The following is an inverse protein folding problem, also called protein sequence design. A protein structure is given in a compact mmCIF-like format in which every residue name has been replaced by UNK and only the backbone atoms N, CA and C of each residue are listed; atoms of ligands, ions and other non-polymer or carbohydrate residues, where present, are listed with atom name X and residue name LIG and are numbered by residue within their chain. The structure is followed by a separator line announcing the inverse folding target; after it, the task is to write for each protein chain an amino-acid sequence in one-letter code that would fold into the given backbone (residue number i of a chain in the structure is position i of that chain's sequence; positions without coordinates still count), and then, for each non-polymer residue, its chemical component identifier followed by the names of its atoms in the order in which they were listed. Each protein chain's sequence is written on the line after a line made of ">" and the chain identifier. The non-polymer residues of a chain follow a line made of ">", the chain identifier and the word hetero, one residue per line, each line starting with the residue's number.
data_IF_941772413722
#
_entry.id   IF_941772413722
#
_cell.length_a   1.000
_cell.length_b   1.000
_cell.length_c   1.000
_cell.angle_alpha   90.00
_cell.angle_beta   90.00
_cell.angle_gamma   90.00
#
_symmetry.space_group_name_H-M   'P 1'
#
loop_
_entity.id
_entity.type
_entity.pdbx_description
1 polymer ?
#
# COMPACT_ATOMS: atom_id res chain seq x y z
N UNK A 1 -51.13 48.54 -26.80
CA UNK A 1 -50.65 47.17 -26.59
C UNK A 1 -50.14 46.30 -27.24
N UNK A 2 -50.04 45.96 -28.72
CA UNK A 2 -49.28 45.21 -29.22
C UNK A 2 -48.04 45.44 -29.05
N UNK A 3 -47.62 46.55 -28.81
CA UNK A 3 -45.79 46.68 -28.69
C UNK A 3 -45.23 46.72 -27.62
N UNK A 4 -45.90 46.80 -26.59
CA UNK A 4 -45.36 46.64 -25.34
C UNK A 4 -45.35 44.93 -25.10
N UNK A 5 -46.29 44.31 -25.71
CA UNK A 5 -46.32 42.90 -25.70
C UNK A 5 -45.46 42.37 -26.39
N UNK A 6 -44.94 42.40 -27.70
CA UNK A 6 -43.86 41.89 -28.75
C UNK A 6 -42.26 42.71 -27.92
N UNK A 7 -42.19 43.73 -27.10
CA UNK A 7 -41.14 43.95 -26.41
C UNK A 7 -40.44 42.68 -25.45
N UNK A 8 -42.12 43.17 -24.48
CA UNK A 8 -41.56 42.08 -23.27
C UNK A 8 -40.82 40.35 -23.76
N UNK A 9 -41.66 40.06 -24.81
CA UNK A 9 -41.19 38.55 -25.74
C UNK A 9 -40.25 38.53 -26.24
N UNK A 10 -39.47 39.59 -26.81
CA UNK A 10 -38.26 40.20 -27.57
C UNK A 10 -36.85 40.08 -25.81
N UNK A 11 -37.80 40.86 -24.94
CA UNK A 11 -36.76 41.03 -23.62
C UNK A 11 -36.85 39.40 -22.97
N UNK A 12 -37.88 38.59 -23.28
CA UNK A 12 -37.67 37.36 -22.52
C UNK A 12 -36.98 36.22 -23.28
N UNK A 13 -36.76 36.11 -24.81
CA UNK A 13 -36.30 35.19 -25.43
C UNK A 13 -34.75 35.84 -25.45
N UNK A 14 -34.43 37.05 -25.52
CA UNK A 14 -32.79 37.39 -25.31
C UNK A 14 -32.27 37.19 -23.93
N UNK A 15 -33.00 37.25 -23.05
CA UNK A 15 -32.60 36.88 -21.65
C UNK A 15 -32.33 35.35 -21.71
N UNK A 16 -33.23 34.18 -22.60
CA UNK A 16 -32.44 33.14 -22.48
C UNK A 16 -31.30 32.88 -23.37
N UNK A 17 -31.16 33.28 -24.79
CA UNK A 17 -30.16 33.47 -25.54
C UNK A 17 -28.71 33.61 -24.55
N UNK A 18 -28.73 34.49 -23.24
CA UNK A 18 -27.15 34.57 -22.53
C UNK A 18 -27.46 33.38 -21.63
N UNK A 19 -28.08 32.53 -21.38
CA UNK A 19 -28.02 31.28 -20.48
C UNK A 19 -27.68 29.82 -21.45
N UNK A 20 -27.59 29.99 -22.50
CA UNK A 20 -26.92 29.09 -23.16
C UNK A 20 -25.35 29.26 -23.39
N UNK A 21 -24.86 29.92 -22.99
CA UNK A 21 -23.48 30.60 -23.42
C UNK A 21 -22.15 30.52 -22.24
N UNK A 22 -22.49 29.39 -21.21
CA UNK A 22 -21.63 28.64 -20.10
C UNK A 22 -21.50 27.78 -20.04
N UNK A 23 -21.10 27.07 -21.56
CA UNK A 23 -20.11 25.42 -21.67
C UNK A 23 -18.87 26.51 -21.78
N UNK A 24 -17.64 26.56 -20.51
CA UNK A 24 -16.76 26.86 -20.76
C UNK A 24 -16.30 25.69 -21.39
N UNK A 25 -15.00 25.78 -21.86
CA UNK A 25 -14.38 24.71 -22.44
C UNK A 25 -13.59 24.42 -21.51
N UNK A 26 -13.51 22.64 -21.20
CA UNK A 26 -12.64 22.77 -20.25
C UNK A 26 -11.57 22.26 -21.33
N UNK A 27 -10.08 23.50 -20.68
CA UNK A 27 -8.72 23.70 -21.20
C UNK A 27 -8.14 21.97 -21.00
N UNK A 28 -7.75 20.88 -22.07
CA UNK A 28 -6.65 20.49 -22.08
C UNK A 28 -6.14 19.87 -20.75
N UNK A 29 -5.45 21.43 -20.43
CA UNK A 29 -4.73 21.14 -18.94
C UNK A 29 -5.90 20.51 -17.79
N UNK A 30 -6.92 21.37 -17.85
CA UNK A 30 -7.60 20.55 -16.61
C UNK A 30 -8.62 19.13 -16.61
N UNK A 31 -8.44 18.45 -18.14
CA UNK A 31 -8.73 17.31 -18.15
C UNK A 31 -7.34 16.47 -17.99
N UNK A 32 -6.63 16.94 -18.58
CA UNK A 32 -5.23 16.23 -17.92
C UNK A 32 -4.94 15.63 -16.38
N UNK A 33 -6.08 16.78 -15.55
CA UNK A 33 -5.91 16.90 -14.07
C UNK A 33 -7.05 15.54 -14.01
N UNK A 34 -8.43 15.53 -14.87
CA UNK A 34 -9.61 14.19 -14.67
C UNK A 34 -8.97 13.27 -14.91
N UNK A 35 -8.20 12.76 -16.09
CA UNK A 35 -7.58 11.45 -16.44
C UNK A 35 -6.56 10.83 -15.94
N UNK A 36 -6.01 11.11 -14.77
CA UNK A 36 -5.40 10.41 -14.22
C UNK A 36 -5.00 10.38 -12.41
N UNK A 37 -6.25 10.87 -11.84
CA UNK A 37 -6.31 11.51 -10.45
C UNK A 37 -6.86 9.60 -9.30
N UNK A 38 -7.24 8.71 -9.96
CA UNK A 38 -7.99 7.69 -9.31
C UNK A 38 -6.40 6.72 -8.83
N UNK A 39 -5.73 7.09 -8.32
CA UNK A 39 -4.58 5.82 -7.92
C UNK A 39 -5.52 5.05 -6.78
N UNK A 40 -5.28 3.87 -7.16
CA UNK A 40 -6.28 2.68 -6.52
C UNK A 40 -5.47 2.57 -5.19
N UNK A 41 -6.25 2.75 -3.89
CA UNK A 41 -6.24 2.24 -2.59
C UNK A 41 -6.59 1.47 -2.58
N UNK A 42 -5.72 0.22 -2.11
CA UNK A 42 -6.13 -1.18 -1.69
C UNK A 42 -5.68 -1.22 -0.11
N UNK A 43 -6.71 -1.50 0.57
CA UNK A 43 -6.97 -1.75 1.44
C UNK A 43 -7.44 -3.44 2.12
N UNK A 44 -7.10 -3.89 3.01
CA UNK A 44 -7.51 -5.66 3.42
C UNK A 44 -7.48 -5.35 4.66
N UNK A 45 -8.40 -6.33 5.38
CA UNK A 45 -8.11 -6.80 6.92
C UNK A 45 -7.61 -8.67 6.56
N UNK A 46 -6.57 -8.53 6.87
CA UNK A 46 -5.83 -9.62 7.14
C UNK A 46 -6.55 -10.48 8.42
N UNK A 47 -6.91 -11.78 8.19
CA UNK A 47 -7.79 -12.64 8.73
C UNK A 47 -6.50 -14.26 8.33
N UNK A 48 -5.41 -14.43 8.35
CA UNK A 48 -4.60 -15.53 7.95
C UNK A 48 -4.74 -16.90 8.94
N UNK A 49 -5.11 -17.53 9.43
CA UNK A 49 -5.04 -18.55 10.10
C UNK A 49 -4.37 -20.20 9.38
N UNK A 50 -3.31 -20.43 9.95
CA UNK A 50 -2.36 -21.80 9.51
C UNK A 50 -2.45 -22.37 11.26
N UNK A 51 -3.00 -23.64 10.55
CA UNK A 51 -3.16 -25.16 11.80
C UNK A 51 -1.86 -24.93 12.02
N UNK A 52 -0.30 -25.41 11.47
CA UNK A 52 0.66 -25.81 11.66
C UNK A 52 1.49 -25.27 10.54
N UNK A 53 2.31 -24.73 11.19
CA UNK A 53 3.78 -24.79 10.50
C UNK A 53 4.94 -26.07 11.05
N UNK A 54 5.18 -27.15 10.22
CA UNK A 54 5.84 -27.78 10.45
C UNK A 54 7.44 -28.08 9.94
N UNK A 55 8.45 -27.92 10.35
CA UNK A 55 9.72 -28.87 10.01
C UNK A 55 9.92 -29.80 10.11
N UNK A 56 10.37 -30.64 9.54
CA UNK A 56 10.44 -32.20 10.00
C UNK A 56 11.92 -32.06 9.40
N UNK A 57 12.97 -32.74 9.98
CA UNK A 57 13.94 -33.16 9.51
C UNK A 57 14.27 -35.30 9.18
N UNK A 58 14.29 -35.03 7.84
CA UNK A 58 14.15 -36.60 7.08
C UNK A 58 14.89 -37.80 7.59
N UNK A 59 16.31 -37.27 8.65
CA UNK A 59 16.96 -38.32 8.60
C UNK A 59 16.44 -39.09 9.68
N UNK A 60 17.26 -40.74 9.65
CA UNK A 60 17.24 -41.93 10.52
C UNK A 60 17.01 -41.78 12.27
N UNK A 61 17.18 -40.57 12.60
CA UNK A 61 16.92 -39.81 13.55
C UNK A 61 16.47 -38.45 14.37
N UNK A 62 15.21 -38.43 12.94
CA UNK A 62 14.98 -36.93 12.89
C UNK A 62 14.02 -36.00 14.12
N UNK A 63 14.41 -35.14 14.20
CA UNK A 63 13.72 -34.00 15.16
C UNK A 63 12.62 -33.29 14.25
N UNK A 64 11.97 -32.95 14.96
CA UNK A 64 10.27 -32.23 14.05
C UNK A 64 10.38 -30.31 15.28
N UNK A 65 10.37 -29.41 14.75
CA UNK A 65 9.96 -27.86 14.89
C UNK A 65 8.21 -27.91 14.50
N UNK A 66 7.45 -27.92 15.43
CA UNK A 66 6.48 -27.42 14.81
C UNK A 66 5.65 -26.08 15.95
N UNK A 67 5.45 -25.31 15.05
CA UNK A 67 4.75 -23.92 14.92
C UNK A 67 3.25 -24.12 14.93
N UNK A 68 2.28 -24.45 16.01
CA UNK A 68 1.25 -24.56 15.89
C UNK A 68 0.10 -23.38 16.04
N UNK A 69 -1.03 -23.60 15.50
CA UNK A 69 -2.48 -22.62 15.56
C UNK A 69 -1.68 -21.31 14.95
N UNK A 70 -0.63 -20.85 14.06
CA UNK A 70 -0.33 -19.18 13.73
C UNK A 70 -1.55 -18.88 13.14
N UNK A 71 -1.91 -17.22 14.07
CA UNK A 71 -2.83 -16.58 13.53
C UNK A 71 -2.16 -15.23 13.31
N UNK A 72 -1.98 -14.71 12.01
CA UNK A 72 -1.87 -13.04 11.54
C UNK A 72 -2.90 -12.29 10.92
N UNK A 73 -3.46 -11.27 12.12
CA UNK A 73 -4.85 -10.50 11.88
C UNK A 73 -3.88 -8.92 12.05
N UNK A 74 -4.98 -8.04 11.21
CA UNK A 74 -4.54 -6.73 11.20
C UNK A 74 -4.79 -6.13 9.73
N UNK A 75 -4.66 -4.51 10.24
CA UNK A 75 -4.98 -4.17 8.39
C UNK A 75 -3.58 -4.06 7.64
N UNK A 76 -4.25 -4.20 6.33
CA UNK A 76 -2.59 -4.05 5.44
C UNK A 76 -3.13 -2.71 4.47
N UNK A 77 -2.23 -1.88 4.02
CA UNK A 77 -2.85 -0.87 2.89
C UNK A 77 -1.57 -0.86 1.62
N UNK A 78 -2.23 -0.77 0.67
CA UNK A 78 -1.24 -0.42 -0.63
C UNK A 78 -1.78 0.31 -1.64
N UNK A 79 -0.59 0.81 -2.23
CA UNK A 79 -1.29 1.90 -3.19
C UNK A 79 -0.71 2.22 -4.17
N UNK A 80 -1.65 2.09 -5.71
CA UNK A 80 -0.93 1.96 -6.89
C UNK A 80 -1.28 2.82 -7.52
N UNK A 81 -0.13 3.79 -8.36
CA UNK A 81 -0.03 5.17 -8.85
C UNK A 81 0.34 4.67 -10.28
N UNK A 82 0.13 5.80 -11.00
CA UNK A 82 0.87 5.86 -11.99
C UNK A 82 1.37 7.46 -11.94
N UNK A 83 2.99 7.15 -11.80
CA UNK A 83 3.89 8.45 -11.44
C UNK A 83 4.38 8.86 -12.90
N UNK A 84 4.72 9.70 -13.00
CA UNK A 84 5.36 10.86 -14.18
C UNK A 84 6.93 10.08 -13.87
N UNK A 85 7.69 10.36 -15.08
CA UNK A 85 8.93 10.63 -15.09
C UNK A 85 9.86 11.28 -14.30
N UNK A 86 9.28 12.37 -13.81
CA UNK A 86 10.24 13.56 -13.12
C UNK A 86 10.10 13.05 -11.90
N UNK A 87 8.92 12.18 -11.28
CA UNK A 87 8.49 12.37 -9.71
C UNK A 87 9.24 10.95 -9.57
N UNK A 88 9.26 10.10 -10.36
CA UNK A 88 10.14 9.16 -10.45
C UNK A 88 11.39 9.23 -9.98
N UNK A 89 12.18 9.76 -10.98
CA UNK A 89 13.81 10.52 -11.03
C UNK A 89 13.75 11.29 -9.67
N UNK A 90 12.85 11.77 -9.11
CA UNK A 90 12.91 12.59 -7.47
C UNK A 90 13.13 11.88 -6.84
N UNK A 91 12.02 10.67 -6.67
CA UNK A 91 11.88 9.35 -5.32
C UNK A 91 13.24 8.22 -5.70
N UNK A 92 14.14 8.68 -6.86
CA UNK A 92 15.02 7.67 -7.36
C UNK A 92 16.09 8.14 -6.91
N UNK A 93 16.48 9.50 -6.89
CA UNK A 93 17.99 10.50 -7.12
C UNK A 93 17.96 10.26 -5.14
N UNK A 94 16.96 10.72 -4.57
CA UNK A 94 16.59 11.45 -3.09
C UNK A 94 17.25 9.39 -2.32
N UNK A 95 17.58 8.67 -3.77
CA UNK A 95 17.71 7.37 -3.00
C UNK A 95 19.23 6.91 -3.16
N UNK A 96 20.06 8.15 -3.84
CA UNK A 96 21.62 7.91 -3.55
C UNK A 96 22.31 8.56 -2.11
N UNK A 97 21.37 8.60 -0.85
CA UNK A 97 22.08 8.38 0.24
C UNK A 97 21.77 6.91 0.99
N UNK A 98 21.77 7.29 2.49
CA UNK A 98 21.60 5.82 3.70
C UNK A 98 19.79 5.66 3.31
N UNK A 99 19.30 6.26 3.56
CA UNK A 99 17.69 6.20 3.01
C UNK A 99 16.97 6.00 1.92
N UNK A 100 17.93 5.16 1.15
CA UNK A 100 17.21 5.00 -0.44
C UNK A 100 16.42 3.98 -0.43
N UNK A 101 15.34 4.11 -1.08
CA UNK A 101 13.71 3.60 -1.45
C UNK A 101 14.02 2.17 -2.46
N UNK A 102 15.39 2.67 -3.22
CA UNK A 102 15.77 1.69 -4.38
C UNK A 102 17.26 1.22 -3.49
N UNK A 103 16.91 -0.55 -3.21
CA UNK A 103 18.38 -0.52 -2.36
C UNK A 103 19.52 -0.84 -3.71
N UNK A 104 19.76 -0.52 -4.85
CA UNK A 104 20.43 -0.69 -5.90
C UNK A 104 21.38 0.90 -5.82
N UNK A 105 22.84 1.00 -4.76
CA UNK A 105 23.56 1.65 -4.72
C UNK A 105 23.78 2.43 -6.07
N UNK A 106 24.43 3.58 -6.02
CA UNK A 106 24.59 4.48 -7.53
C UNK A 106 25.81 3.35 -8.82
N UNK A 107 25.36 4.39 -9.50
CA UNK A 107 26.58 3.68 -10.44
C UNK A 107 25.85 3.32 -11.92
N UNK A 108 26.40 3.07 -12.82
CA UNK A 108 25.89 2.59 -14.45
C UNK A 108 24.56 1.90 -14.34
N UNK A 109 24.62 1.05 -13.22
CA UNK A 109 23.13 0.93 -13.05
C UNK A 109 21.48 1.62 -13.11
N UNK A 110 21.90 2.44 -12.47
CA UNK A 110 20.50 3.54 -12.18
C UNK A 110 20.32 3.90 -13.82
N UNK A 111 21.06 4.43 -14.61
CA UNK A 111 20.48 4.84 -15.55
C UNK A 111 19.54 3.59 -16.81
N UNK A 112 20.04 1.96 -16.00
CA UNK A 112 19.08 1.56 -16.67
C UNK A 112 17.89 1.05 -16.15
N UNK A 113 18.03 1.70 -14.91
CA UNK A 113 16.25 1.60 -14.11
C UNK A 113 15.77 2.87 -13.82
N UNK A 114 16.57 3.92 -15.33
CA UNK A 114 15.42 5.23 -15.71
C UNK A 114 14.54 4.93 -16.65
N UNK A 115 13.24 4.76 -16.45
CA UNK A 115 12.89 4.53 -17.82
C UNK A 115 12.68 5.87 -18.86
N UNK A 116 11.90 5.79 -19.96
CA UNK A 116 11.63 7.14 -20.60
C UNK A 116 10.41 7.22 -20.44
N UNK A 117 9.17 7.00 -19.52
CA UNK A 117 7.81 7.03 -19.70
C UNK A 117 7.57 6.84 -18.20
N UNK A 118 6.27 7.04 -18.25
CA UNK A 118 5.30 7.37 -16.86
C UNK A 118 5.70 5.47 -15.85
N UNK A 119 6.11 5.74 -14.89
CA UNK A 119 6.15 4.02 -13.82
C UNK A 119 4.65 4.25 -13.14
N UNK A 120 4.55 2.52 -13.25
CA UNK A 120 3.47 2.47 -12.14
C UNK A 120 4.33 1.82 -10.56
N UNK A 121 4.05 3.06 -9.85
CA UNK A 121 4.38 2.90 -8.48
C UNK A 121 3.27 2.20 -7.47
N UNK A 122 3.64 1.03 -6.73
CA UNK A 122 3.29 0.12 -5.97
C UNK A 122 3.70 0.62 -4.74
N UNK A 123 3.22 1.47 -3.48
CA UNK A 123 3.67 1.49 -2.38
C UNK A 123 2.95 1.13 -0.93
N UNK A 124 3.33 0.95 -0.09
CA UNK A 124 3.00 0.19 1.28
C UNK A 124 2.96 1.78 2.40
N UNK A 125 2.19 2.43 2.39
CA UNK A 125 2.39 3.92 3.37
C UNK A 125 1.91 3.58 4.75
N UNK A 126 3.01 4.16 5.40
CA UNK A 126 2.99 4.08 6.78
C UNK A 126 1.37 4.76 6.97
N UNK A 127 0.64 3.50 7.28
CA UNK A 127 -0.99 4.28 7.67
C UNK A 127 -0.91 4.20 9.42
N UNK A 128 -1.38 4.92 10.22
CA UNK A 128 -1.69 5.35 11.33
C UNK A 128 -3.10 4.20 11.31
N UNK A 129 -3.43 3.24 11.88
CA UNK A 129 -4.24 2.27 12.20
C UNK A 129 -4.95 2.50 13.93
N UNK A 130 -6.26 2.24 13.62
CA UNK A 130 -7.00 2.37 14.98
C UNK A 130 -6.56 1.23 15.96
N UNK A 131 -6.55 1.26 17.32
CA UNK A 131 -6.40 0.81 18.35
C UNK A 131 -7.18 -1.37 18.12
N UNK A 132 -6.46 -1.96 17.70
CA UNK A 132 -7.05 -3.16 17.75
C UNK A 132 -7.17 -3.47 16.04
N UNK A 133 -6.60 -2.63 15.79
CA UNK A 133 -6.51 -3.12 13.81
C UNK A 133 -5.19 -3.14 13.74
N UNK A 134 -3.81 -3.65 14.68
CA UNK A 134 -2.26 -3.22 14.36
C UNK A 134 -2.52 -4.53 13.79
N UNK A 135 -1.46 -4.74 13.00
CA UNK A 135 -0.49 -6.45 12.23
C UNK A 135 -0.18 -6.78 13.18
N UNK A 136 -1.06 -8.06 13.39
CA UNK A 136 -0.75 -8.85 14.58
C UNK A 136 -0.15 -10.29 14.47
N UNK A 137 0.91 -10.87 15.16
CA UNK A 137 1.48 -12.58 15.10
C UNK A 137 1.44 -13.23 16.50
N UNK A 138 0.25 -14.29 16.36
CA UNK A 138 0.70 -15.01 17.21
C UNK A 138 0.69 -16.72 17.00
N UNK A 139 1.46 -17.40 17.98
CA UNK A 139 1.70 -18.56 17.86
C UNK A 139 1.25 -19.56 19.23
N UNK A 140 0.49 -20.19 19.20
CA UNK A 140 -0.26 -21.18 20.55
C UNK A 140 0.93 -21.97 20.77
N UNK A 141 1.56 -22.73 20.23
CA UNK A 141 2.59 -23.38 20.59
C UNK A 141 3.62 -23.80 20.10
N UNK A 142 5.38 -24.13 20.16
CA UNK A 142 6.31 -23.89 19.58
C UNK A 142 6.83 -25.51 20.47
N UNK A 143 6.36 -27.08 19.57
CA UNK A 143 7.10 -28.43 20.36
C UNK A 143 8.11 -28.63 19.26
N UNK A 144 8.90 -29.96 20.42
CA UNK A 144 9.83 -30.42 19.58
C UNK A 144 9.21 -31.66 19.72
N UNK A 145 9.04 -32.57 18.18
CA UNK A 145 8.62 -34.00 17.80
C UNK A 145 9.81 -34.54 18.30
N UNK A 146 9.06 -36.11 18.83
CA UNK A 146 10.24 -36.97 19.35
C UNK A 146 11.46 -36.42 20.52
N UNK A 147 10.94 -35.60 20.71
CA UNK A 147 12.41 -35.88 21.70
C UNK A 147 11.95 -34.43 23.20
N UNK A 148 12.46 -34.95 24.27
CA UNK A 148 12.17 -34.46 25.45
C UNK A 148 13.43 -33.22 25.59
N UNK A 149 14.01 -32.85 24.29
CA UNK A 149 15.04 -31.90 25.17
C UNK A 149 14.58 -30.58 24.65
N UNK A 150 15.03 -30.14 25.63
CA UNK A 150 14.70 -28.05 25.03
C UNK A 150 15.19 -27.56 24.09
N UNK A 151 14.87 -26.04 23.26
CA UNK A 151 15.47 -25.79 22.41
C UNK A 151 16.72 -25.06 22.94
N UNK A 152 17.41 -25.11 24.05
CA UNK A 152 18.73 -24.73 24.79
C UNK A 152 19.03 -23.13 24.45
N UNK A 153 19.26 -22.62 23.59
CA UNK A 153 19.46 -20.95 23.27
C UNK A 153 18.53 -20.77 21.76
N UNK A 154 17.93 -19.53 22.09
CA UNK A 154 17.04 -18.70 21.40
C UNK A 154 17.50 -17.37 21.42
N UNK A 155 17.88 -17.30 20.05
CA UNK A 155 18.07 -15.60 19.63
C UNK A 155 17.40 -14.88 18.44
N UNK A 156 16.78 -13.94 18.84
CA UNK A 156 15.98 -13.04 17.23
C UNK A 156 16.94 -11.89 17.42
N UNK A 157 17.28 -11.49 16.24
CA UNK A 157 18.08 -10.29 16.22
C UNK A 157 17.38 -9.85 14.52
N UNK A 158 17.02 -8.30 14.61
CA UNK A 158 16.15 -7.41 13.88
C UNK A 158 15.07 -7.19 13.45
N UNK A 159 14.10 -7.75 14.40
CA UNK A 159 12.75 -7.96 14.69
C UNK A 159 12.06 -7.19 14.36
N UNK A 160 11.45 -6.10 13.10
CA UNK A 160 10.51 -5.30 13.50
C UNK A 160 8.95 -5.58 12.53
N UNK A 161 8.32 -5.53 13.86
CA UNK A 161 7.08 -5.42 14.02
C UNK A 161 5.88 -4.25 14.27
N UNK A 162 6.10 -2.95 13.68
CA UNK A 162 6.02 -1.41 14.25
C UNK A 162 4.95 -1.64 15.52
N UNK A 163 5.70 -1.06 16.79
CA UNK A 163 4.91 -1.18 18.12
C UNK A 163 4.88 -2.33 19.03
N UNK A 164 5.87 -3.52 18.65
CA UNK A 164 5.84 -4.80 19.26
C UNK A 164 5.83 -4.87 20.79
N UNK A 165 5.13 -5.79 21.52
CA UNK A 165 5.13 -5.96 22.93
C UNK A 165 4.49 -7.51 22.65
N UNK A 166 6.00 -7.86 23.71
CA UNK A 166 6.21 -9.84 23.63
C UNK A 166 5.87 -10.38 24.89
N UNK A 167 4.92 -10.64 25.38
CA UNK A 167 4.64 -11.67 26.25
C UNK A 167 4.79 -13.49 25.99
N UNK A 168 6.11 -13.55 27.06
CA UNK A 168 5.73 -14.94 27.30
C UNK A 168 6.25 -15.64 28.44
N UNK A 169 5.24 -16.75 28.40
CA UNK A 169 5.56 -17.91 29.77
C UNK A 169 5.95 -19.08 29.52
N UNK A 170 6.48 -19.82 30.82
CA UNK A 170 6.43 -21.17 30.76
C UNK A 170 5.30 -22.08 31.21
N UNK A 171 4.81 -22.90 30.66
CA UNK A 171 3.24 -23.76 31.38
C UNK A 171 4.32 -25.01 32.15
#
# INVERSE_FOLDING_TARGET
>A
MKLIKKLALAAALSSFAMAASAMTTIEDSDLSQVSGQDGVSIAANLNINVGSFVYTDTDTAGGSVSFNNIAITGSFAATIDIIDNASFKADASAASGPNSVLGVTGGAGLAAFMPVGDVVKIAIPQITVAPGHELNMSVAAIKMGNSTASYGSFAMNDIKLQGTTVYIWAH
#
